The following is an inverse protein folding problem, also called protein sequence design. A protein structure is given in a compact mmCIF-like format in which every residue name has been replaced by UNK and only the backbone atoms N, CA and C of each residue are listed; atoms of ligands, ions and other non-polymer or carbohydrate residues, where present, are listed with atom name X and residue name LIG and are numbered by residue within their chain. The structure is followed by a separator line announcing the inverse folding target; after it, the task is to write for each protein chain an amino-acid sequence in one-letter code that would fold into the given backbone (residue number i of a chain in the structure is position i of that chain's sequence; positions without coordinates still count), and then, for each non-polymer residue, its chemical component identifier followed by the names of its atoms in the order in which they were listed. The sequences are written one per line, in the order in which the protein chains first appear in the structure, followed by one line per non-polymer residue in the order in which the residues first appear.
data_IF_761256945731
#
_entry.id   IF_761256945731
#
_cell.length_a   1.000
_cell.length_b   1.000
_cell.length_c   1.000
_cell.angle_alpha   90.00
_cell.angle_beta   90.00
_cell.angle_gamma   90.00
#
_symmetry.space_group_name_H-M   'P 1'
#
loop_
_entity.id
_entity.type
_entity.pdbx_description
1 polymer ?
#
# COMPACT_ATOMS: atom_id res chain seq x y z
N UNK A 1 8.44 -5.12 -20.44
CA UNK A 1 7.88 -4.31 -19.67
C UNK A 1 8.86 -4.22 -18.84
N UNK A 2 9.70 -3.19 -18.44
CA UNK A 2 10.73 -3.35 -17.33
C UNK A 2 9.83 -2.65 -16.19
N UNK A 3 9.35 -3.27 -15.23
CA UNK A 3 8.71 -3.02 -13.63
C UNK A 3 9.74 -1.74 -13.16
N UNK A 4 9.95 -0.74 -12.83
CA UNK A 4 10.36 0.36 -12.07
C UNK A 4 10.79 -0.19 -10.62
N UNK A 5 12.32 -0.42 -10.27
CA UNK A 5 12.55 -0.88 -8.68
C UNK A 5 11.50 0.03 -8.13
N UNK A 6 10.65 -0.43 -6.94
CA UNK A 6 9.45 0.41 -5.75
C UNK A 6 11.03 1.56 -5.18
N UNK A 7 10.31 3.01 -5.07
CA UNK A 7 11.05 4.01 -5.12
C UNK A 7 11.30 3.51 -3.68
N UNK A 8 11.98 3.72 -2.93
CA UNK A 8 12.05 3.54 -1.23
C UNK A 8 11.24 4.38 -0.46
N UNK A 9 10.30 4.91 0.35
CA UNK A 9 9.87 5.98 1.01
C UNK A 9 10.97 7.39 1.09
N UNK A 10 10.70 7.86 0.07
CA UNK A 10 11.29 9.40 -0.23
C UNK A 10 10.74 9.93 0.99
N UNK A 11 11.54 11.28 1.24
CA UNK A 11 11.62 11.93 2.43
C UNK A 11 10.30 12.65 2.09
N UNK A 12 9.36 12.79 3.19
CA UNK A 12 7.96 12.97 3.63
C UNK A 12 8.00 14.57 2.81
N UNK A 13 7.29 14.82 2.09
CA UNK A 13 7.17 15.76 1.69
C UNK A 13 6.49 16.93 2.06
N UNK A 14 6.99 18.35 2.02
CA UNK A 14 6.72 19.36 2.57
C UNK A 14 5.07 19.68 2.17
N UNK A 15 4.87 19.74 1.25
CA UNK A 15 3.46 19.95 0.03
C UNK A 15 3.02 18.69 -0.18
N UNK A 16 1.56 18.26 -0.14
CA UNK A 16 0.99 17.64 -0.91
C UNK A 16 -0.18 17.98 -1.68
N UNK A 17 -0.69 17.97 -2.87
CA UNK A 17 -1.81 18.28 -3.59
C UNK A 17 -2.75 17.78 -3.03
N UNK A 18 -2.48 16.76 -2.93
CA UNK A 18 -3.86 15.60 -2.37
C UNK A 18 -3.20 14.78 -1.38
N UNK A 19 -3.93 14.39 -0.10
CA UNK A 19 -4.13 13.75 0.74
C UNK A 19 -5.17 12.66 1.07
N UNK A 20 -4.62 11.50 0.64
CA UNK A 20 -5.88 10.18 1.27
C UNK A 20 -5.57 9.43 2.22
N UNK A 21 -6.62 9.19 2.98
CA UNK A 21 -6.55 8.27 4.18
C UNK A 21 -7.16 6.76 4.17
N UNK A 22 -6.50 6.18 4.01
CA UNK A 22 -6.59 4.62 4.19
C UNK A 22 -6.22 4.18 2.53
N UNK A 23 -5.14 3.00 3.11
CA UNK A 23 -4.24 2.46 1.47
C UNK A 23 -5.08 1.18 1.10
N UNK A 24 -6.41 0.93 1.30
CA UNK A 24 -7.15 0.18 0.70
C UNK A 24 -7.63 0.37 -0.72
N UNK A 25 -8.21 -1.00 -1.40
CA UNK A 25 -8.38 -0.50 -2.74
C UNK A 25 -8.61 0.79 -3.55
N UNK A 26 -9.66 1.35 -2.93
CA UNK A 26 -10.62 2.53 -3.81
C UNK A 26 -8.96 3.69 -3.13
N UNK A 27 -8.53 3.89 -2.20
CA UNK A 27 -7.42 4.81 -1.44
C UNK A 27 -6.39 5.04 -2.42
N UNK A 28 -5.70 3.23 -2.90
CA UNK A 28 -4.58 2.79 -3.84
C UNK A 28 -5.21 3.63 -5.15
N UNK A 29 -6.29 2.88 -5.73
CA UNK A 29 -6.58 3.17 -7.12
C UNK A 29 -6.58 4.77 -7.13
N UNK A 30 -6.97 5.10 -6.18
CA UNK A 30 -7.35 6.97 -6.41
C UNK A 30 -5.81 7.75 -5.99
N UNK A 31 -4.71 6.79 -5.72
CA UNK A 31 -3.48 7.63 -5.05
C UNK A 31 -2.96 7.19 -7.01
N UNK A 32 -2.45 6.24 -7.61
CA UNK A 32 -2.52 5.92 -8.59
C UNK A 32 -2.53 6.96 -9.81
N UNK A 33 -3.80 6.62 -9.89
CA UNK A 33 -4.77 7.81 -11.29
C UNK A 33 -4.49 9.32 -10.88
N UNK A 34 -4.39 10.10 -9.45
CA UNK A 34 -4.06 11.30 -9.57
C UNK A 34 -2.50 10.91 -9.51
N UNK A 35 -1.13 10.38 -8.88
CA UNK A 35 -0.02 10.77 -9.40
C UNK A 35 0.24 10.93 -10.25
N UNK A 36 -0.61 9.44 -11.85
CA UNK A 36 -0.27 9.53 -12.81
C UNK A 36 -0.70 10.79 -14.09
N UNK A 37 -1.65 11.31 -13.13
CA UNK A 37 -2.58 12.89 -13.08
C UNK A 37 -1.15 13.82 -12.89
N UNK A 38 -0.05 13.44 -12.51
CA UNK A 38 1.20 14.23 -12.02
C UNK A 38 0.99 15.76 -11.00
N UNK A 39 -0.14 14.96 -9.70
CA UNK A 39 -0.57 15.43 -8.24
C UNK A 39 0.47 14.80 -7.62
N UNK A 40 1.28 15.59 -6.86
CA UNK A 40 1.95 15.25 -5.64
C UNK A 40 0.58 14.33 -4.63
N UNK A 41 0.71 13.33 -4.74
CA UNK A 41 -0.41 12.70 -3.47
C UNK A 41 0.78 12.07 -2.31
N UNK A 42 -0.14 12.38 -1.27
CA UNK A 42 0.40 11.94 0.18
C UNK A 42 -0.80 10.77 0.90
N UNK A 43 -0.58 9.31 0.47
CA UNK A 43 -0.84 8.18 1.52
C UNK A 43 -0.71 7.58 2.54
N UNK A 44 -1.99 8.01 3.41
CA UNK A 44 -1.50 8.13 4.98
C UNK A 44 -2.58 6.29 5.52
N UNK A 45 -2.26 5.29 5.92
CA UNK A 45 -2.36 4.24 6.70
C UNK A 45 -2.21 4.14 8.30
N UNK A 46 -2.93 3.53 8.82
CA UNK A 46 -2.81 3.10 9.78
C UNK A 46 -1.82 1.74 9.97
N UNK A 47 -2.07 0.81 9.16
CA UNK A 47 -1.48 -0.50 8.98
C UNK A 47 -0.03 -0.22 8.47
N UNK A 48 1.01 -0.98 8.82
CA UNK A 48 2.72 -1.09 8.74
C UNK A 48 2.70 -1.56 7.01
N UNK A 49 3.71 -1.21 6.73
CA UNK A 49 4.00 -2.94 4.95
C UNK A 49 4.19 -3.92 5.77
N UNK A 50 2.98 -4.47 4.74
CA UNK A 50 2.52 -5.67 4.98
C UNK A 50 3.49 -6.83 3.48
N UNK A 51 4.62 -7.54 4.30
CA UNK A 51 5.23 -7.90 3.07
C UNK A 51 4.71 -9.33 2.90
N UNK A 52 4.74 -9.79 1.49
CA UNK A 52 4.15 -11.10 1.05
C UNK A 52 4.18 -12.64 1.58
N UNK A 53 5.53 -12.43 2.63
CA UNK A 53 5.93 -13.41 3.83
C UNK A 53 5.05 -13.37 4.94
N UNK A 54 4.26 -11.88 5.49
CA UNK A 54 3.60 -11.53 6.69
C UNK A 54 1.71 -12.38 6.18
N UNK A 55 1.77 -12.83 4.89
CA UNK A 55 0.31 -13.07 4.22
C UNK A 55 0.11 -14.57 4.96
N UNK A 56 -1.26 -14.56 5.91
CA UNK A 56 -1.58 -15.61 6.78
C UNK A 56 -1.18 -17.44 6.29
N UNK A 57 -1.47 -17.11 4.95
CA UNK A 57 -1.25 -18.33 3.36
C UNK A 57 0.18 -18.92 3.39
N UNK A 58 1.09 -17.91 4.31
CA UNK A 58 2.40 -18.75 4.54
C UNK A 58 2.64 -19.21 6.12
N UNK A 59 2.11 -19.13 6.90
CA UNK A 59 1.81 -19.51 7.70
C UNK A 59 1.68 -21.64 7.99
N UNK A 60 2.26 -22.28 8.65
CA UNK A 60 1.88 -23.58 8.49
C UNK A 60 1.23 -24.03 9.20
N UNK A 61 0.49 -23.67 10.06
CA UNK A 61 -1.26 -23.43 10.61
C UNK A 61 -2.17 -23.41 10.10
N UNK A 62 -2.09 -22.32 8.37
CA UNK A 62 -2.77 -21.77 7.74
C UNK A 62 -3.91 -22.45 7.82
N UNK A 63 -4.10 -23.40 7.08
CA UNK A 63 -5.35 -24.60 6.93
C UNK A 63 -6.14 -24.44 8.24
N UNK A 64 -5.59 -24.56 9.98
CA UNK A 64 -6.22 -24.35 11.03
C UNK A 64 -6.96 -23.63 11.33
N UNK A 65 -5.71 -22.42 11.22
CA UNK A 65 -6.46 -20.44 11.38
C UNK A 65 -7.46 -20.23 10.40
N UNK A 66 -8.06 -20.73 9.36
CA UNK A 66 -8.93 -19.97 8.29
C UNK A 66 -9.92 -21.16 8.35
N UNK A 67 -10.15 -22.59 9.31
CA UNK A 67 -10.92 -23.12 9.35
C UNK A 67 -11.77 -23.04 10.77
N UNK A 68 -11.11 -21.96 11.62
CA UNK A 68 -11.80 -21.98 13.19
C UNK A 68 -11.49 -20.30 13.59
N UNK A 69 -11.77 -19.41 12.33
CA UNK A 69 -12.06 -18.02 12.61
C UNK A 69 -13.35 -17.84 11.59
#
# INVERSE_FOLDING_TARGET
MMASTPRMPGRKPERADVVIVGAGVGGALTALTLAEAGLRVVCLEQGGWTRPEDHPHFSPDWDYQRATR
#
